data_IF_206960550272
#
_entry.id   IF_206960550272
#
_cell.length_a   1.000
_cell.length_b   1.000
_cell.length_c   1.000
_cell.angle_alpha   90.00
_cell.angle_beta   90.00
_cell.angle_gamma   90.00
#
_symmetry.space_group_name_H-M   'P 1'
#
loop_
_entity.id
_entity.type
_entity.pdbx_description
1 polymer ?
#
# COMPACT_ATOMS: atom_id res chain seq x y z
N UNK A 1 20.07 7.89 3.18
CA UNK A 1 18.59 7.75 3.19
C UNK A 1 18.16 7.82 1.49
N UNK A 2 17.48 6.43 1.39
CA UNK A 2 17.28 6.52 0.18
C UNK A 2 15.68 6.89 -0.71
N UNK A 3 15.95 7.57 -1.31
CA UNK A 3 14.92 8.61 -1.75
C UNK A 3 14.18 7.87 -2.82
N UNK A 4 13.70 6.83 -3.07
CA UNK A 4 12.97 5.92 -4.22
C UNK A 4 11.65 5.00 -3.86
N UNK A 5 11.33 5.23 -2.53
CA UNK A 5 10.49 4.41 -2.00
C UNK A 5 8.85 5.27 -2.07
N UNK A 6 7.90 4.92 -2.50
CA UNK A 6 6.90 5.60 -2.13
C UNK A 6 6.51 5.51 -0.81
N UNK A 7 5.82 6.38 0.00
CA UNK A 7 5.62 6.74 1.20
C UNK A 7 4.27 5.13 1.51
N UNK A 8 3.55 4.40 1.98
CA UNK A 8 2.90 3.56 2.38
C UNK A 8 1.49 4.60 2.46
N UNK A 9 1.16 5.91 2.36
CA UNK A 9 0.29 6.71 1.88
C UNK A 9 -0.16 6.94 0.80
N UNK A 10 1.26 6.95 0.04
CA UNK A 10 1.07 6.97 -1.52
C UNK A 10 0.63 5.59 -2.41
N UNK A 11 0.87 4.78 -1.62
CA UNK A 11 0.67 3.32 -2.08
C UNK A 11 -0.94 3.36 -1.97
N UNK A 12 -1.32 3.44 -1.22
CA UNK A 12 -3.39 3.73 -0.46
C UNK A 12 -3.77 4.38 -1.54
N UNK A 13 -3.13 4.85 -1.44
CA UNK A 13 -4.33 6.44 -2.63
C UNK A 13 -3.56 5.78 -3.63
N UNK A 14 -2.66 5.22 -4.76
CA UNK A 14 -2.59 4.90 -6.07
C UNK A 14 -3.46 3.77 -5.83
N UNK A 15 -3.50 2.68 -5.37
CA UNK A 15 -4.32 1.36 -5.21
C UNK A 15 -6.20 1.93 -5.04
N UNK A 16 -6.66 3.50 -5.02
CA UNK A 16 -7.59 3.97 -5.36
C UNK A 16 -8.34 3.93 -3.81
N UNK A 17 -7.46 4.82 -2.72
CA UNK A 17 -7.95 5.18 -1.38
C UNK A 17 -8.10 3.72 -0.73
N UNK A 18 -8.51 4.20 0.90
CA UNK A 18 -8.91 3.61 2.12
C UNK A 18 -9.38 3.08 1.92
N UNK A 19 -10.93 3.21 1.50
CA UNK A 19 -12.15 2.18 1.23
C UNK A 19 -11.80 1.35 -0.25
N UNK A 20 -11.15 1.70 -1.14
CA UNK A 20 -10.72 0.54 -1.60
C UNK A 20 -9.80 -0.64 -1.23
N UNK A 21 -8.65 -0.30 -0.68
CA UNK A 21 -7.57 -0.87 -0.35
C UNK A 21 -8.37 -1.85 0.99
N UNK A 22 -9.53 -1.32 1.87
CA UNK A 22 -9.77 -1.94 2.54
C UNK A 22 -11.14 -3.26 1.79
N UNK A 23 -11.19 -3.40 0.95
CA UNK A 23 -12.76 -3.99 0.05
C UNK A 23 -11.31 -5.07 -0.46
N UNK A 24 -10.29 -5.00 -0.81
CA UNK A 24 -9.57 -5.53 -1.32
C UNK A 24 -8.95 -6.88 -0.43
N UNK A 25 -8.29 -6.49 0.77
CA UNK A 25 -7.94 -7.23 1.58
C UNK A 25 -8.84 -7.56 2.99
N UNK A 26 -10.12 -7.61 2.53
CA UNK A 26 -11.31 -7.43 3.64
C UNK A 26 -11.14 -6.94 4.82
N UNK A 27 -10.60 -5.95 4.99
CA UNK A 27 -10.11 -4.95 6.46
C UNK A 27 -11.24 -3.93 6.37
N UNK A 28 -11.25 -3.11 7.59
CA UNK A 28 -12.44 -2.14 7.79
C UNK A 28 -11.39 -0.62 7.09
N UNK A 29 -12.24 0.05 6.70
CA UNK A 29 -11.50 1.61 6.13
C UNK A 29 -10.85 2.12 7.08
N UNK A 30 -11.17 2.30 8.39
CA UNK A 30 -10.51 2.76 9.41
C UNK A 30 -9.43 2.64 9.93
N UNK A 31 -9.12 0.99 9.50
CA UNK A 31 -7.61 0.26 9.58
C UNK A 31 -6.51 0.77 9.07
N UNK A 32 -6.89 0.68 7.68
CA UNK A 32 -6.27 1.30 6.43
C UNK A 32 -6.03 2.61 6.53
N UNK A 33 -7.41 3.51 6.89
CA UNK A 33 -7.28 4.89 7.14
C UNK A 33 -5.39 5.03 8.29
N UNK A 34 -5.44 4.24 9.43
CA UNK A 34 -4.23 4.34 10.70
C UNK A 34 -3.20 4.21 9.54
N UNK A 35 -3.13 3.45 8.67
CA UNK A 35 -1.82 3.06 7.76
C UNK A 35 -1.17 4.03 6.83
N UNK A 36 -2.17 4.83 6.80
CA UNK A 36 -1.13 6.31 6.44
C UNK A 36 -0.30 7.08 7.37
N UNK A 37 -0.36 7.01 8.13
CA UNK A 37 0.35 7.82 9.59
C UNK A 37 1.26 6.94 10.26
N UNK A 38 0.62 5.67 10.23
CA UNK A 38 1.66 4.94 10.93
C UNK A 38 2.20 3.67 10.44
N UNK A 39 2.14 3.85 8.94
CA UNK A 39 2.90 2.72 8.05
C UNK A 39 1.54 1.23 7.71
N UNK A 40 1.68 0.59 7.02
CA UNK A 40 1.36 -0.43 6.47
C UNK A 40 2.06 -1.97 7.65
N UNK A 41 1.52 -2.33 8.25
CA UNK A 41 1.84 -3.93 8.58
C UNK A 41 2.83 -4.37 8.07
N UNK A 42 4.13 -4.79 8.46
CA UNK A 42 5.01 -5.84 7.18
C UNK A 42 4.17 -6.85 6.84
N UNK A 43 3.83 -7.54 8.03
CA UNK A 43 2.78 -9.41 8.06
C UNK A 43 1.51 -8.59 6.59
N UNK A 44 1.42 -7.61 6.74
CA UNK A 44 -0.39 -7.08 5.61
C UNK A 44 0.75 -7.03 4.42
N UNK A 45 2.37 -6.60 4.27
CA UNK A 45 2.65 -6.21 2.99
C UNK A 45 3.05 -7.41 2.36
N UNK A 46 3.58 -8.52 3.37
CA UNK A 46 3.99 -10.23 3.10
C UNK A 46 3.31 -10.86 2.62
N UNK A 47 1.94 -10.74 2.87
CA UNK A 47 0.24 -11.72 3.00
C UNK A 47 -0.23 -10.94 1.63
N UNK A 48 -0.10 -9.48 1.22
CA UNK A 48 -0.62 -9.10 0.12
C UNK A 48 0.94 -8.13 -1.00
N UNK A 49 1.35 -9.00 -1.28
CA UNK A 49 3.08 -8.65 -1.42
C UNK A 49 2.32 -7.74 -3.24
N UNK A 50 1.68 -8.15 -3.90
CA UNK A 50 1.32 -7.80 -5.20
C UNK A 50 0.40 -6.37 -5.07
N UNK A 51 0.14 -5.68 -3.78
CA UNK A 51 -0.79 -4.72 -3.76
C UNK A 51 0.48 -3.63 -3.09
N UNK A 52 0.90 -3.98 -1.98
CA UNK A 52 2.45 -3.48 -1.36
C UNK A 52 3.83 -3.78 -1.69
N UNK A 53 3.99 -4.15 -2.45
CA UNK A 53 5.90 -4.39 -3.02
C UNK A 53 6.23 -4.64 -4.40
N UNK A 54 4.89 -5.01 -5.41
CA UNK A 54 5.47 -5.15 -6.47
C UNK A 54 4.52 -3.82 -7.43
N UNK A 55 4.15 -2.79 -6.89
CA UNK A 55 4.10 -1.85 -7.33
C UNK A 55 4.87 -0.92 -8.48
N UNK A 56 6.26 -1.00 -7.80
CA UNK A 56 7.65 -0.28 -7.45
C UNK A 56 8.17 -1.00 -9.40
N UNK A 57 7.62 -2.14 -9.55
CA UNK A 57 8.49 -2.95 -10.86
C UNK A 57 8.03 -2.37 -12.27
N UNK A 58 6.51 -1.96 -12.10
CA UNK A 58 6.15 -1.93 -12.97
C UNK A 58 6.32 -0.51 -14.52
N UNK A 59 7.33 0.19 -13.33
CA UNK A 59 7.90 1.63 -14.20
C UNK A 59 9.18 1.64 -14.74
N UNK A 60 9.50 0.27 -15.54
CA UNK A 60 10.55 0.19 -15.70
C UNK A 60 10.19 -0.63 -17.36
N UNK A 61 10.41 -0.20 -18.61
CA UNK A 61 10.35 -1.09 -20.05
C UNK A 61 9.17 -0.03 -20.75
N UNK A 62 9.18 1.26 -20.28
CA UNK A 62 9.25 1.58 -22.25
C UNK A 62 9.60 3.03 -22.60
#
# INVERSE_FOLDING_TARGET
MNANEPSDKKIIEQLGGTSQVAKLIKASPQRVHNWKNRGIPASVKLAYPELFLITQISKEQK
#
